data_IF_679591457264
#
_entry.id   IF_679591457264
#
_cell.length_a   1.000
_cell.length_b   1.000
_cell.length_c   1.000
_cell.angle_alpha   90.00
_cell.angle_beta   90.00
_cell.angle_gamma   90.00
#
_symmetry.space_group_name_H-M   'P 1'
#
loop_
_entity.id
_entity.type
_entity.pdbx_description
1 polymer ?
#
# COMPACT_ATOMS: atom_id res chain seq x y z
N UNK A 1 4.69 19.43 7.22
CA UNK A 1 4.85 17.59 6.65
C UNK A 1 4.49 16.76 7.76
N UNK A 2 2.92 16.41 7.28
CA UNK A 2 2.51 15.17 8.71
C UNK A 2 2.94 13.95 8.07
N UNK A 3 3.58 13.22 8.79
CA UNK A 3 4.03 11.76 8.84
C UNK A 3 2.43 11.06 9.42
N UNK A 4 2.51 9.61 8.72
CA UNK A 4 1.03 9.29 9.30
C UNK A 4 1.85 7.93 9.93
N UNK A 5 1.67 7.67 10.97
CA UNK A 5 2.08 6.73 11.72
C UNK A 5 0.51 5.39 11.20
N UNK A 6 1.26 4.44 10.15
CA UNK A 6 0.29 3.93 9.82
C UNK A 6 0.69 2.07 10.07
N UNK A 7 0.08 1.55 10.49
CA UNK A 7 0.50 0.18 11.26
C UNK A 7 1.26 -0.72 10.01
N UNK A 8 2.26 -1.50 10.53
CA UNK A 8 2.92 -1.84 8.92
C UNK A 8 2.26 -3.07 8.49
N UNK A 9 1.63 -4.02 8.89
CA UNK A 9 -0.01 -4.63 9.27
C UNK A 9 -1.11 -4.44 8.21
N UNK A 10 -1.36 -2.94 8.20
CA UNK A 10 -2.36 -2.53 6.85
C UNK A 10 -1.63 -2.56 5.79
N UNK A 11 -0.44 -1.99 5.88
CA UNK A 11 0.60 -2.16 4.21
C UNK A 11 0.91 -3.13 3.59
N UNK A 12 0.81 -4.18 4.25
CA UNK A 12 0.92 -5.48 3.87
C UNK A 12 -0.49 -5.96 3.33
N UNK A 13 -1.82 -5.87 3.82
CA UNK A 13 -2.83 -6.52 4.22
C UNK A 13 -3.26 -5.99 2.43
N UNK A 14 -2.98 -4.32 2.60
CA UNK A 14 -3.50 -3.60 1.04
C UNK A 14 -2.86 -3.86 -0.13
N UNK A 15 -1.44 -4.45 -0.18
CA UNK A 15 -0.57 -5.03 -0.64
C UNK A 15 -1.26 -6.43 -1.24
N UNK A 16 -1.16 -7.28 -0.26
CA UNK A 16 -1.65 -8.57 -0.55
C UNK A 16 -3.33 -8.64 -1.04
N UNK A 17 -4.17 -7.51 -0.88
CA UNK A 17 -6.01 -7.56 -1.28
C UNK A 17 -5.42 -6.92 -2.63
N UNK A 18 -4.30 -6.35 -3.30
CA UNK A 18 -4.27 -5.47 -4.79
C UNK A 18 -3.99 -6.15 -5.61
N UNK A 19 -3.24 -7.43 -5.01
CA UNK A 19 -2.48 -8.58 -5.57
C UNK A 19 -1.42 -8.19 -6.25
N UNK A 20 -0.57 -6.91 -5.31
CA UNK A 20 0.14 -6.31 -5.97
C UNK A 20 1.80 -7.08 -5.32
N UNK A 21 2.70 -7.31 -6.23
CA UNK A 21 4.00 -7.65 -5.12
C UNK A 21 5.22 -6.13 -5.02
N UNK A 22 6.06 -6.94 -4.08
CA UNK A 22 6.50 -5.73 -3.29
C UNK A 22 7.59 -5.38 -4.08
N UNK A 23 8.33 -5.79 -5.25
CA UNK A 23 8.68 -5.27 -6.00
C UNK A 23 8.43 -4.01 -6.80
N UNK A 24 7.33 -4.64 -7.50
CA UNK A 24 6.21 -3.49 -8.15
C UNK A 24 5.74 -2.04 -7.57
N UNK A 25 5.50 -2.25 -6.04
CA UNK A 25 5.34 -1.42 -5.20
C UNK A 25 6.75 -0.85 -4.95
N UNK A 26 7.44 -1.12 -4.91
CA UNK A 26 9.33 -1.02 -4.75
C UNK A 26 9.72 0.58 -5.95
N UNK A 27 9.30 0.33 -7.09
CA UNK A 27 9.46 1.06 -8.36
C UNK A 27 9.00 2.62 -7.94
N UNK A 28 7.51 2.41 -7.56
CA UNK A 28 6.58 3.65 -7.19
C UNK A 28 7.04 4.41 -6.05
N UNK A 29 7.24 3.46 -5.03
CA UNK A 29 7.66 3.40 -3.48
C UNK A 29 8.66 2.99 -2.92
N UNK A 30 9.97 3.51 -2.70
CA UNK A 30 10.99 2.65 -2.84
C UNK A 30 12.07 2.68 -1.52
N UNK A 31 11.07 3.54 -0.55
CA UNK A 31 10.98 3.39 0.87
C UNK A 31 9.73 1.98 1.63
N UNK A 32 8.96 1.64 0.74
CA UNK A 32 8.19 0.44 1.06
C UNK A 32 8.45 -0.26 2.19
N UNK A 33 9.14 -0.83 1.90
CA UNK A 33 9.93 -1.97 2.82
C UNK A 33 10.28 -1.51 4.50
N UNK A 34 10.87 -0.56 4.03
CA UNK A 34 11.06 0.36 5.33
C UNK A 34 9.17 0.45 6.37
N UNK A 35 8.67 1.07 5.84
CA UNK A 35 7.23 1.15 6.13
C UNK A 35 6.66 -0.27 6.86
N UNK A 36 6.81 -1.06 5.85
CA UNK A 36 6.61 -2.70 6.13
C UNK A 36 7.34 -3.19 7.41
N UNK A 37 8.05 -2.76 7.15
CA UNK A 37 9.51 -3.41 8.89
C UNK A 37 8.93 -2.34 9.81
N UNK A 38 8.37 -1.11 9.36
CA UNK A 38 8.10 -0.10 10.57
C UNK A 38 9.01 0.97 11.08
N UNK A 39 10.28 0.80 10.37
CA UNK A 39 11.61 1.83 10.41
C UNK A 39 11.12 3.21 9.98
N UNK A 40 10.12 3.10 8.66
CA UNK A 40 9.90 4.51 8.26
C UNK A 40 8.31 4.54 8.52
N UNK A 41 8.07 5.62 8.93
CA UNK A 41 6.62 6.34 8.49
C UNK A 41 6.45 6.62 7.27
N UNK A 42 5.40 6.58 6.37
CA UNK A 42 4.85 7.10 4.70
C UNK A 42 4.61 8.71 5.40
N UNK A 43 4.63 9.38 5.07
CA UNK A 43 4.03 11.10 4.36
C UNK A 43 2.54 11.11 4.35
N UNK A 44 1.28 11.30 4.70
CA UNK A 44 -0.33 11.73 4.38
C UNK A 44 0.07 11.23 2.91
N UNK A 45 0.16 12.69 2.07
CA UNK A 45 0.65 12.48 0.55
C UNK A 45 0.76 10.96 -0.19
N UNK A 46 2.10 10.25 0.41
CA UNK A 46 2.33 9.05 -0.09
C UNK A 46 1.67 7.83 0.18
N UNK A 47 0.58 8.29 1.91
CA UNK A 47 -0.28 7.09 2.03
C UNK A 47 -1.42 7.40 1.08
N UNK A 48 -1.51 8.12 0.85
CA UNK A 48 -2.79 8.76 -0.36
C UNK A 48 -2.44 8.24 -1.66
N UNK A 49 -1.61 8.24 -1.92
CA UNK A 49 -0.79 7.55 -3.15
C UNK A 49 -1.11 6.31 -3.72
N UNK A 50 -0.18 5.35 -2.30
CA UNK A 50 -0.28 3.90 -1.69
C UNK A 50 -2.02 3.42 -1.59
N UNK A 51 -2.42 4.39 -0.81
CA UNK A 51 -3.92 3.88 -0.95
C UNK A 51 -4.94 3.74 -2.67
N UNK A 52 -4.29 5.28 -3.56
CA UNK A 52 -5.03 5.24 -4.80
C UNK A 52 -4.20 3.43 -5.28
N UNK A 53 -2.95 3.28 -5.50
CA UNK A 53 -2.63 2.29 -5.97
C UNK A 53 -2.93 1.21 -5.61
N UNK A 54 -3.12 0.69 -4.69
CA UNK A 54 -4.01 -0.16 -3.95
C UNK A 54 -5.12 -0.56 -3.74
N UNK A 55 -5.84 0.91 -4.32
CA UNK A 55 -7.38 0.65 -4.23
C UNK A 55 -8.28 0.16 -5.64
N UNK A 56 -8.23 -0.95 -5.48
CA UNK A 56 -8.96 -2.04 -6.56
C UNK A 56 -10.14 -1.31 -7.12
N UNK A 57 -10.03 -0.70 -8.60
CA UNK A 57 -11.28 -0.01 -8.95
C UNK A 57 -11.30 -1.37 -10.04
N UNK A 58 -11.52 -2.41 -9.69
CA UNK A 58 -12.08 -3.57 -10.63
C UNK A 58 -13.27 -3.71 -10.29
N UNK A 59 -14.65 -3.04 -10.65
CA UNK A 59 -15.96 -3.64 -10.19
C UNK A 59 -16.56 -4.47 -11.53
N UNK A 60 -15.53 -5.21 -11.49
CA UNK A 60 -16.17 -6.48 -12.62
C UNK A 60 -15.17 -8.12 -12.46
N UNK A 61 -14.60 -8.40 -11.30
CA UNK A 61 -14.37 -9.68 -10.89
C UNK A 61 -15.09 -10.12 -9.41
N UNK A 62 -16.41 -10.15 -9.37
CA UNK A 62 -16.85 -10.88 -8.19
C UNK A 62 -17.54 -11.97 -9.45
N UNK A 63 -16.78 -13.07 -9.58
CA UNK A 63 -17.58 -14.26 -9.91
C UNK A 63 -17.77 -15.02 -8.46
N UNK A 64 -19.52 -14.67 -8.60
CA UNK A 64 -20.16 -15.86 -7.86
C UNK A 64 -20.18 -15.79 -6.27
N UNK A 65 -21.17 -15.17 -6.01
CA UNK A 65 -22.21 -15.86 -4.41
C UNK A 65 -23.10 -15.55 -5.45
#
# INVERSE_FOLDING_TARGET
MSRVMVKPQMLRWARERADRSVEGLRRRFPRYELWERGEAAPTLKQLEAFAKATYYHNATICPSV
#
